data_IF_713073460101
#
_entry.id   IF_713073460101
#
_cell.length_a   1.000
_cell.length_b   1.000
_cell.length_c   1.000
_cell.angle_alpha   90.00
_cell.angle_beta   90.00
_cell.angle_gamma   90.00
#
_symmetry.space_group_name_H-M   'P 1'
#
loop_
_entity.id
_entity.type
_entity.pdbx_description
1 polymer ?
#
# COMPACT_ATOMS: atom_id res chain seq x y z
N UNK A 1 -44.45 -26.60 51.28
CA UNK A 1 -45.90 -26.03 51.15
C UNK A 1 -46.05 -24.69 50.33
N UNK A 2 -46.25 -24.40 49.03
CA UNK A 2 -47.32 -25.06 48.64
C UNK A 2 -46.75 -24.72 47.03
N UNK A 3 -46.35 -25.79 46.13
CA UNK A 3 -47.26 -26.17 44.79
C UNK A 3 -47.10 -24.82 43.70
N UNK A 4 -46.71 -25.69 42.90
CA UNK A 4 -46.76 -25.76 41.21
C UNK A 4 -48.07 -25.51 40.65
N UNK A 5 -48.19 -24.34 39.76
CA UNK A 5 -48.89 -25.32 38.38
C UNK A 5 -48.23 -25.02 37.15
N UNK A 6 -47.68 -25.22 36.21
CA UNK A 6 -47.46 -25.64 34.50
C UNK A 6 -48.94 -25.14 33.83
N UNK A 7 -48.62 -24.55 33.02
CA UNK A 7 -50.21 -24.22 32.03
C UNK A 7 -49.14 -24.06 30.55
N UNK A 8 -50.01 -25.12 30.03
CA UNK A 8 -49.25 -26.09 27.97
C UNK A 8 -49.67 -25.08 27.75
N UNK A 9 -49.32 -24.85 26.29
CA UNK A 9 -49.82 -23.90 24.96
C UNK A 9 -50.46 -24.55 24.15
N UNK A 10 -51.77 -23.38 23.74
CA UNK A 10 -52.36 -24.35 22.62
C UNK A 10 -52.04 -24.12 21.51
N UNK A 11 -52.68 -24.56 20.91
CA UNK A 11 -52.16 -24.53 19.14
C UNK A 11 -52.36 -23.38 18.34
N UNK A 12 -51.78 -23.33 17.54
CA UNK A 12 -52.46 -22.50 16.45
C UNK A 12 -53.75 -22.42 15.22
N UNK A 13 -53.94 -22.15 15.29
CA UNK A 13 -54.75 -21.84 14.02
C UNK A 13 -54.30 -21.34 12.14
N UNK A 14 -54.62 -21.96 11.80
CA UNK A 14 -54.31 -21.86 9.86
C UNK A 14 -55.10 -20.55 9.43
N UNK A 15 -54.77 -20.15 8.47
CA UNK A 15 -55.07 -18.92 7.89
C UNK A 15 -55.10 -19.92 6.13
N UNK A 16 -55.93 -19.67 5.13
CA UNK A 16 -56.38 -19.94 4.19
C UNK A 16 -55.31 -19.30 3.38
N UNK A 17 -54.93 -20.41 1.82
CA UNK A 17 -54.91 -19.96 0.72
C UNK A 17 -55.44 -19.12 0.32
N UNK A 18 -54.79 -18.34 -0.38
CA UNK A 18 -54.85 -17.60 -1.79
C UNK A 18 -53.60 -17.50 -2.65
N UNK A 19 -54.00 -17.75 -3.54
CA UNK A 19 -52.66 -18.14 -5.10
C UNK A 19 -52.53 -17.22 -5.60
N UNK A 20 -51.18 -16.62 -5.92
CA UNK A 20 -50.51 -15.80 -6.41
C UNK A 20 -49.10 -16.61 -6.89
N UNK A 21 -49.17 -17.02 -8.14
CA UNK A 21 -48.02 -17.67 -9.23
C UNK A 21 -47.05 -16.79 -8.89
N UNK A 22 -45.95 -17.31 -7.44
CA UNK A 22 -44.29 -16.38 -7.65
C UNK A 22 -43.95 -17.35 -9.02
N UNK A 23 -43.37 -16.89 -9.68
CA UNK A 23 -42.07 -16.87 -11.31
C UNK A 23 -40.83 -16.79 -10.20
N UNK A 24 -40.23 -18.27 -9.87
CA UNK A 24 -38.99 -18.15 -9.21
C UNK A 24 -37.88 -18.04 -10.18
N UNK A 25 -37.86 -16.89 -10.29
CA UNK A 25 -36.54 -15.86 -10.87
C UNK A 25 -35.17 -16.46 -9.77
N UNK A 26 -34.77 -17.23 -10.51
CA UNK A 26 -33.12 -18.08 -10.06
C UNK A 26 -32.37 -16.55 -10.46
N UNK A 27 -32.25 -15.55 -8.95
CA UNK A 27 -31.19 -14.91 -9.22
C UNK A 27 -29.94 -14.94 -9.83
N UNK A 28 -29.40 -14.87 -11.18
CA UNK A 28 -27.94 -15.12 -11.66
C UNK A 28 -27.09 -14.33 -10.58
N UNK A 29 -25.83 -15.07 -10.78
CA UNK A 29 -24.66 -14.50 -9.60
C UNK A 29 -23.16 -14.41 -10.86
N UNK A 30 -22.55 -13.23 -10.81
CA UNK A 30 -21.30 -13.24 -10.98
C UNK A 30 -20.79 -14.76 -10.81
N UNK A 31 -20.41 -14.84 -11.99
CA UNK A 31 -19.05 -16.03 -11.95
C UNK A 31 -17.81 -15.40 -11.35
N UNK A 32 -17.42 -14.54 -11.27
CA UNK A 32 -16.29 -13.79 -10.76
C UNK A 32 -16.08 -14.04 -9.44
N UNK A 33 -17.16 -12.90 -8.86
CA UNK A 33 -17.44 -12.46 -7.48
C UNK A 33 -18.24 -13.11 -6.60
N UNK A 34 -19.60 -13.74 -7.09
CA UNK A 34 -20.60 -14.22 -7.14
C UNK A 34 -21.49 -13.45 -6.66
N UNK A 35 -21.09 -11.96 -6.56
CA UNK A 35 -22.60 -10.75 -6.33
C UNK A 35 -24.15 -11.00 -7.17
N UNK A 36 -25.18 -10.82 -7.03
CA UNK A 36 -25.85 -11.20 -7.46
C UNK A 36 -26.10 -9.79 -9.15
N UNK A 37 -26.88 -10.31 -10.47
CA UNK A 37 -26.59 -9.71 -11.50
C UNK A 37 -28.39 -10.10 -11.98
N UNK A 38 -28.39 -9.37 -13.27
CA UNK A 38 -29.58 -9.40 -13.61
C UNK A 38 -29.45 -9.71 -15.53
N UNK A 39 -30.69 -10.26 -15.40
CA UNK A 39 -30.51 -11.03 -16.92
C UNK A 39 -30.24 -9.32 -18.29
N UNK A 40 -29.44 -10.01 -18.97
CA UNK A 40 -29.19 -9.22 -19.87
C UNK A 40 -27.64 -7.87 -19.32
N UNK A 41 -27.27 -7.38 -18.09
CA UNK A 41 -26.27 -6.86 -17.57
C UNK A 41 -24.68 -7.43 -18.63
N UNK A 42 -24.63 -6.62 -19.35
CA UNK A 42 -23.17 -6.54 -20.13
C UNK A 42 -22.14 -6.91 -18.82
N UNK A 43 -21.93 -6.38 -17.69
CA UNK A 43 -20.65 -6.39 -16.96
C UNK A 43 -21.43 -6.60 -15.15
N UNK A 44 -20.61 -6.90 -14.51
CA UNK A 44 -21.04 -7.09 -13.26
C UNK A 44 -20.59 -6.07 -12.88
N UNK A 45 -21.81 -5.45 -11.82
CA UNK A 45 -21.42 -4.17 -10.95
C UNK A 45 -20.21 -3.77 -10.18
N UNK A 46 -20.33 -4.99 -9.38
CA UNK A 46 -19.29 -5.31 -7.94
C UNK A 46 -17.54 -5.63 -8.60
N UNK A 47 -17.60 -6.29 -10.10
CA UNK A 47 -16.73 -6.47 -10.19
C UNK A 47 -16.07 -6.63 -11.38
N UNK A 48 -16.90 -5.45 -12.22
CA UNK A 48 -16.91 -5.42 -14.06
C UNK A 48 -16.60 -6.70 -14.51
N UNK A 49 -16.50 -7.83 -14.08
CA UNK A 49 -16.28 -9.23 -15.37
C UNK A 49 -17.69 -9.09 -16.09
N UNK A 50 -16.82 -9.39 -17.55
CA UNK A 50 -18.31 -9.39 -18.80
C UNK A 50 -18.77 -10.68 -18.60
N UNK A 51 -19.84 -10.39 -18.42
CA UNK A 51 -21.36 -11.56 -18.51
C UNK A 51 -22.00 -11.81 -19.69
N UNK A 52 -21.50 -11.30 -20.90
CA UNK A 52 -22.11 -11.75 -21.93
C UNK A 52 -20.93 -12.57 -22.93
N UNK A 53 -21.17 -13.34 -23.56
CA UNK A 53 -19.92 -13.96 -24.61
C UNK A 53 -19.42 -13.06 -25.80
N UNK A 54 -19.90 -11.81 -26.14
CA UNK A 54 -20.28 -11.07 -27.42
C UNK A 54 -19.21 -10.02 -27.31
N UNK A 55 -18.30 -9.74 -26.36
CA UNK A 55 -17.26 -9.15 -25.72
C UNK A 55 -15.76 -9.66 -25.99
N UNK A 56 -15.48 -10.42 -26.53
CA UNK A 56 -14.29 -10.83 -27.31
C UNK A 56 -13.75 -10.46 -28.39
N UNK A 57 -13.50 -9.17 -28.73
CA UNK A 57 -12.33 -8.91 -30.05
C UNK A 57 -11.39 -10.35 -30.22
N UNK A 58 -10.83 -10.63 -31.35
CA UNK A 58 -10.30 -11.23 -31.29
C UNK A 58 -9.05 -10.31 -31.24
N UNK A 59 -7.96 -11.35 -30.43
CA UNK A 59 -6.61 -10.91 -29.85
C UNK A 59 -5.22 -11.11 -31.08
N UNK A 60 -5.21 -10.60 -31.43
CA UNK A 60 -3.84 -9.99 -32.77
C UNK A 60 -2.57 -10.75 -31.88
N UNK A 61 -2.25 -12.19 -32.32
CA UNK A 61 -0.79 -12.81 -32.01
C UNK A 61 0.38 -11.75 -32.17
N UNK A 62 0.57 -11.49 -30.51
CA UNK A 62 1.86 -10.57 -30.78
C UNK A 62 2.96 -11.46 -31.00
N UNK A 63 3.92 -11.13 -31.89
CA UNK A 63 4.81 -11.73 -31.83
C UNK A 63 6.28 -11.16 -30.82
N UNK A 64 6.70 -12.03 -30.42
CA UNK A 64 8.22 -11.70 -29.64
C UNK A 64 9.01 -10.74 -30.40
N UNK A 65 9.03 -9.69 -30.30
CA UNK A 65 10.14 -8.37 -29.98
C UNK A 65 10.06 -7.09 -29.61
N UNK A 66 9.73 -6.90 -28.49
CA UNK A 66 10.46 -5.45 -28.16
C UNK A 66 11.04 -5.64 -27.05
N UNK A 67 12.30 -5.08 -27.58
CA UNK A 67 13.36 -4.55 -26.56
C UNK A 67 12.34 -3.58 -25.46
N UNK A 68 12.60 -3.84 -24.17
CA UNK A 68 12.53 -2.67 -22.77
C UNK A 68 12.53 -1.39 -23.43
N UNK A 69 11.72 -0.72 -22.79
CA UNK A 69 11.88 1.11 -23.36
C UNK A 69 12.33 1.60 -22.18
N UNK A 70 13.48 2.11 -21.68
CA UNK A 70 14.53 2.40 -20.30
C UNK A 70 13.78 4.08 -20.84
N UNK A 71 12.31 4.26 -19.33
CA UNK A 71 12.20 6.01 -19.43
C UNK A 71 13.18 6.01 -18.24
N UNK A 72 14.44 7.00 -18.71
CA UNK A 72 15.32 7.76 -17.74
C UNK A 72 14.70 8.84 -17.82
N UNK A 73 13.80 9.40 -16.73
CA UNK A 73 13.38 10.76 -16.44
C UNK A 73 13.64 11.57 -15.51
N UNK A 74 15.14 12.05 -14.92
CA UNK A 74 15.76 13.11 -13.78
C UNK A 74 14.32 13.81 -14.23
N UNK A 75 13.54 14.19 -13.09
CA UNK A 75 12.67 15.69 -12.67
C UNK A 75 13.74 16.21 -12.08
N UNK A 76 13.95 17.45 -12.87
CA UNK A 76 14.42 18.54 -12.46
C UNK A 76 13.19 19.82 -12.30
N UNK A 77 13.13 19.80 -10.74
CA UNK A 77 12.69 20.91 -10.50
C UNK A 77 13.05 22.26 -11.12
N UNK A 78 12.26 22.80 -12.00
CA UNK A 78 12.40 24.04 -11.92
C UNK A 78 11.24 24.90 -11.59
N UNK A 79 11.72 25.74 -10.58
CA UNK A 79 10.69 27.17 -10.21
C UNK A 79 10.09 28.21 -11.05
N UNK A 80 8.90 28.14 -11.11
CA UNK A 80 8.37 29.68 -11.82
C UNK A 80 7.46 29.55 -12.90
N UNK A 81 6.25 29.96 -12.88
CA UNK A 81 5.44 30.52 -13.42
C UNK A 81 5.35 29.79 -14.79
N UNK A 82 3.69 29.44 -14.39
CA UNK A 82 2.54 29.92 -15.73
C UNK A 82 3.20 29.64 -17.14
N UNK A 83 3.07 28.64 -17.93
CA UNK A 83 2.97 28.90 -19.03
C UNK A 83 2.03 27.54 -20.20
N UNK A 84 0.62 27.34 -21.02
CA UNK A 84 0.41 26.73 -21.79
C UNK A 84 0.85 25.19 -20.94
N UNK A 85 0.77 24.21 -20.32
CA UNK A 85 1.12 22.59 -20.43
C UNK A 85 0.13 22.10 -21.25
N UNK A 86 0.67 21.75 -22.69
CA UNK A 86 -0.37 20.93 -23.56
C UNK A 86 -0.11 19.79 -22.87
N UNK A 87 -1.05 19.00 -22.47
CA UNK A 87 -1.60 17.63 -21.84
C UNK A 87 -1.03 17.24 -23.15
N UNK A 88 0.41 16.12 -22.63
CA UNK A 88 1.07 14.65 -23.22
C UNK A 88 -0.37 13.95 -23.25
N UNK A 89 -0.64 13.73 -24.91
CA UNK A 89 -1.85 12.86 -24.77
C UNK A 89 -1.28 11.53 -24.99
N UNK A 90 -1.41 10.72 -23.80
CA UNK A 90 -0.59 9.39 -23.96
C UNK A 90 -1.40 8.79 -24.70
N UNK A 91 -0.89 7.62 -25.75
CA UNK A 91 -1.42 6.52 -26.77
C UNK A 91 -2.17 5.42 -25.52
N UNK A 92 -3.48 4.97 -25.76
CA UNK A 92 -4.07 4.59 -25.11
C UNK A 92 -3.50 2.88 -25.44
N UNK A 93 -3.79 2.13 -24.19
CA UNK A 93 -2.06 0.73 -24.13
C UNK A 93 -3.22 -0.38 -24.95
N UNK A 94 -4.55 -0.25 -24.68
CA UNK A 94 -5.28 -1.72 -25.70
C UNK A 94 -4.81 -0.85 -27.17
N UNK A 95 -5.19 0.06 -27.67
CA UNK A 95 -5.90 0.33 -29.22
C UNK A 95 -4.60 1.57 -29.33
N UNK A 96 -3.36 2.43 -29.24
CA UNK A 96 -2.92 3.27 -29.73
C UNK A 96 -3.57 4.54 -29.86
N UNK A 97 -4.93 4.66 -29.02
CA UNK A 97 -5.85 5.80 -29.31
C UNK A 97 -5.14 6.70 -28.67
N UNK A 98 -5.92 8.35 -28.60
CA UNK A 98 -5.93 9.15 -27.46
C UNK A 98 -6.56 9.04 -26.44
N UNK A 99 -6.53 9.39 -25.36
CA UNK A 99 -6.83 9.55 -24.16
C UNK A 99 -7.27 10.66 -24.18
N UNK A 100 -8.75 11.09 -23.76
CA UNK A 100 -9.23 12.28 -23.35
C UNK A 100 -8.85 12.94 -22.14
N UNK A 101 -9.17 14.24 -21.68
CA UNK A 101 -9.04 14.68 -20.32
C UNK A 101 -9.51 14.22 -19.21
N UNK A 102 -10.60 13.44 -19.44
CA UNK A 102 -11.21 12.44 -19.11
C UNK A 102 -10.60 11.25 -18.47
N UNK A 103 -9.90 10.87 -18.79
CA UNK A 103 -8.88 9.71 -19.06
C UNK A 103 -9.64 8.49 -19.50
N UNK A 104 -10.63 8.52 -20.38
CA UNK A 104 -10.95 7.51 -21.85
C UNK A 104 -10.37 7.75 -22.92
N UNK A 105 -9.98 6.21 -23.57
CA UNK A 105 -9.53 6.49 -24.99
C UNK A 105 -10.49 6.46 -25.66
N UNK A 106 -10.70 8.13 -26.70
CA UNK A 106 -11.37 8.19 -27.69
C UNK A 106 -11.75 7.55 -28.55
N UNK A 107 -10.94 6.11 -28.85
CA UNK A 107 -11.19 5.71 -29.95
C UNK A 107 -12.00 4.23 -29.28
N UNK A 108 -11.28 3.50 -28.28
CA UNK A 108 -11.91 2.28 -27.84
C UNK A 108 -12.60 2.29 -26.59
N UNK A 109 -12.83 3.68 -25.87
CA UNK A 109 -13.85 4.00 -24.38
C UNK A 109 -12.81 3.17 -23.45
N UNK A 110 -11.64 3.00 -23.48
CA UNK A 110 -11.42 1.92 -22.47
C UNK A 110 -10.36 2.82 -21.69
N UNK A 111 -11.09 2.73 -20.36
CA UNK A 111 -10.21 4.03 -19.16
C UNK A 111 -8.62 3.65 -18.95
N UNK A 112 -7.76 4.58 -19.61
CA UNK A 112 -6.30 4.49 -19.38
C UNK A 112 -5.80 4.43 -18.26
N UNK A 113 -4.58 3.89 -17.83
CA UNK A 113 -3.92 3.21 -16.40
C UNK A 113 -3.61 4.97 -15.77
N UNK A 114 -3.98 5.08 -14.36
CA UNK A 114 -3.38 6.33 -13.97
C UNK A 114 -1.82 6.07 -13.80
N UNK A 115 -1.00 6.96 -13.65
CA UNK A 115 0.32 7.45 -13.19
C UNK A 115 0.41 6.72 -12.02
N UNK A 116 -0.52 6.59 -11.31
CA UNK A 116 -0.36 6.10 -9.61
C UNK A 116 -0.97 4.91 -9.38
N UNK A 117 -1.16 4.19 -10.79
CA UNK A 117 -2.01 2.86 -10.38
C UNK A 117 -0.31 1.55 -10.47
N UNK A 118 0.76 2.45 -10.76
CA UNK A 118 1.81 1.18 -11.21
C UNK A 118 3.04 2.71 -11.35
N UNK A 119 4.21 2.79 -10.20
CA UNK A 119 5.09 3.31 -10.37
C UNK A 119 6.10 3.06 -10.02
N UNK A 120 7.63 3.19 -10.15
CA UNK A 120 9.05 3.19 -9.60
C UNK A 120 9.44 4.48 -9.52
N UNK A 121 10.25 4.37 -8.14
CA UNK A 121 11.14 5.23 -8.03
C UNK A 121 12.60 4.75 -7.93
N UNK A 122 14.62 5.24 -8.39
CA UNK A 122 15.44 4.55 -8.21
C UNK A 122 16.08 5.82 -7.65
N UNK A 123 16.19 6.52 -7.18
CA UNK A 123 17.32 7.73 -6.61
C UNK A 123 18.27 7.58 -6.71
N UNK A 124 18.95 6.03 -6.48
CA UNK A 124 20.46 5.90 -6.69
C UNK A 124 20.39 4.41 -6.82
N UNK A 125 21.71 3.46 -7.23
CA UNK A 125 21.38 2.22 -7.89
C UNK A 125 21.12 1.00 -7.15
N UNK A 126 21.21 1.69 -5.57
CA UNK A 126 21.04 0.63 -4.41
C UNK A 126 19.90 1.08 -3.89
N UNK A 127 19.30 2.09 -3.97
CA UNK A 127 17.91 1.89 -3.32
C UNK A 127 16.95 2.23 -4.24
N UNK A 128 15.40 1.40 -4.14
CA UNK A 128 14.15 1.45 -5.38
C UNK A 128 13.29 1.31 -3.85
N UNK A 129 12.21 1.68 -4.61
CA UNK A 129 10.85 1.71 -4.44
C UNK A 129 9.84 1.56 -5.90
N UNK A 130 8.81 0.32 -5.46
CA UNK A 130 7.50 0.38 -6.55
C UNK A 130 6.01 0.26 -5.71
N UNK A 131 5.63 0.95 -5.94
CA UNK A 131 3.94 1.20 -5.64
C UNK A 131 2.90 1.06 -6.87
N UNK A 132 2.38 0.34 -6.14
CA UNK A 132 1.06 -0.87 -6.88
C UNK A 132 -0.05 -0.81 -6.85
N UNK A 133 -1.45 -0.64 -7.41
CA UNK A 133 -2.78 -0.64 -7.39
C UNK A 133 -3.09 -1.70 -6.46
N UNK A 134 -2.34 -3.02 -6.55
CA UNK A 134 -3.13 -4.29 -6.45
C UNK A 134 -3.85 -4.43 -7.94
N UNK A 135 -4.88 -5.82 -7.48
CA UNK A 135 -6.15 -6.44 -8.44
C UNK A 135 -7.23 -5.95 -8.26
N UNK A 136 -7.38 -5.38 -6.93
CA UNK A 136 -8.84 -5.71 -6.41
C UNK A 136 -9.36 -4.33 -6.14
N UNK A 137 -8.20 -3.24 -6.13
CA UNK A 137 -8.56 -1.60 -5.52
C UNK A 137 -8.77 -1.06 -7.17
N UNK A 138 -9.48 -0.15 -7.04
CA UNK A 138 -9.64 0.98 -8.78
C UNK A 138 -9.05 1.98 -8.52
N UNK A 139 -8.50 2.45 -7.62
CA UNK A 139 -7.28 3.51 -7.64
C UNK A 139 -6.48 3.22 -6.61
N UNK A 140 -4.82 3.85 -6.43
CA UNK A 140 -4.05 3.14 -5.59
C UNK A 140 -4.07 4.65 -4.68
N UNK A 141 -4.10 4.15 -3.06
CA UNK A 141 -3.82 5.10 -1.64
C UNK A 141 -2.94 4.88 -1.32
N UNK A 142 -2.02 3.40 -1.80
CA UNK A 142 -0.67 3.77 -1.24
C UNK A 142 0.30 4.69 -2.06
N UNK A 143 1.29 4.80 -0.98
CA UNK A 143 2.59 6.01 -2.01
C UNK A 143 3.91 5.77 -1.21
N UNK A 144 4.66 5.40 -2.07
CA UNK A 144 6.22 5.57 -1.50
C UNK A 144 6.63 6.99 -2.43
N UNK A 145 8.06 7.22 -1.14
CA UNK A 145 8.48 8.30 -1.51
C UNK A 145 10.12 8.45 -1.14
N UNK A 146 11.11 8.19 -1.85
CA UNK A 146 12.48 7.88 -0.98
C UNK A 146 13.83 8.70 -1.74
N UNK A 147 14.71 8.52 -1.02
CA UNK A 147 15.68 9.75 -1.50
C UNK A 147 16.79 8.98 -0.92
N UNK A 148 18.24 8.81 -1.46
CA UNK A 148 19.37 8.53 -1.63
C UNK A 148 20.70 9.26 -2.04
N UNK A 149 21.73 9.43 -1.38
CA UNK A 149 22.57 9.69 -1.81
C UNK A 149 23.58 8.97 -2.57
N UNK A 150 24.29 8.67 -3.89
CA UNK A 150 24.96 8.22 -5.10
C UNK A 150 25.87 7.04 -4.35
N UNK A 151 26.29 7.30 -3.53
CA UNK A 151 26.96 6.18 -2.94
C UNK A 151 26.52 4.99 -1.91
N UNK A 152 26.74 3.94 -2.31
CA UNK A 152 26.10 2.67 -1.57
C UNK A 152 26.06 2.82 -0.09
N UNK A 153 25.48 2.44 0.67
CA UNK A 153 25.42 2.59 2.44
C UNK A 153 25.51 3.79 2.72
N UNK A 154 26.09 4.97 2.42
CA UNK A 154 26.11 6.41 2.93
C UNK A 154 24.77 6.85 3.56
N UNK A 155 23.78 7.19 2.60
CA UNK A 155 22.22 7.57 3.02
C UNK A 155 21.11 7.17 2.08
N UNK A 156 20.17 6.26 2.83
CA UNK A 156 18.97 6.24 2.67
C UNK A 156 17.92 6.57 3.21
N UNK A 157 16.81 7.72 2.28
CA UNK A 157 15.51 7.47 2.99
C UNK A 157 14.61 7.12 2.09
N UNK A 158 13.85 5.98 3.12
CA UNK A 158 12.53 5.04 2.55
C UNK A 158 11.50 5.75 3.24
N UNK A 159 10.37 6.00 2.77
CA UNK A 159 9.04 6.41 3.42
C UNK A 159 7.50 5.88 2.62
N UNK A 160 7.06 5.01 3.40
CA UNK A 160 5.43 4.61 2.66
C UNK A 160 4.31 4.76 3.63
N UNK A 161 3.56 5.28 2.91
CA UNK A 161 1.95 6.15 3.85
C UNK A 161 0.91 4.94 2.85
N UNK A 162 0.55 4.35 3.65
CA UNK A 162 -1.20 3.38 2.89
C UNK A 162 -2.24 4.40 3.51
N UNK A 163 -2.94 4.49 2.04
CA UNK A 163 -4.16 5.22 2.55
C UNK A 163 -5.36 4.91 2.81
N UNK A 164 -6.20 5.25 3.66
CA UNK A 164 -6.93 4.42 4.16
C UNK A 164 -8.45 4.75 3.55
N UNK A 165 -8.77 2.86 2.53
CA UNK A 165 -9.72 3.14 1.12
C UNK A 165 -11.14 3.71 1.65
N UNK A 166 -11.63 3.87 3.14
CA UNK A 166 -12.77 4.27 3.25
C UNK A 166 -13.03 6.44 3.54
N UNK A 167 -11.89 6.45 3.47
CA UNK A 167 -11.52 8.38 2.98
C UNK A 167 -11.63 8.87 1.70
N UNK A 168 -12.03 9.53 1.75
CA UNK A 168 -12.06 10.68 0.39
C UNK A 168 -10.46 11.18 0.27
N UNK A 169 -9.99 11.00 -1.06
CA UNK A 169 -8.91 12.19 -0.69
C UNK A 169 -7.24 11.03 -0.69
N UNK A 170 -7.78 9.73 -0.13
CA UNK A 170 -6.50 9.45 0.28
C UNK A 170 -5.08 8.94 -0.73
N UNK A 171 -5.63 8.90 -1.67
CA UNK A 171 -4.65 8.62 -3.06
C UNK A 171 -3.50 9.77 -2.88
N UNK A 172 -4.26 10.76 -3.35
CA UNK A 172 -3.70 12.31 -3.08
C UNK A 172 -2.89 12.59 -1.44
N UNK A 173 -3.67 12.22 -0.93
CA UNK A 173 -3.04 13.15 0.78
C UNK A 173 -1.98 11.89 1.18
N UNK A 174 -1.84 10.24 1.40
CA UNK A 174 -1.08 9.66 1.18
C UNK A 174 0.43 10.23 0.17
N UNK A 175 0.35 10.48 -0.86
CA UNK A 175 1.30 10.80 -1.55
C UNK A 175 1.85 12.32 -1.24
N UNK A 176 0.99 13.13 -0.74
CA UNK A 176 1.34 14.33 -0.21
C UNK A 176 2.32 14.11 1.03
N UNK A 177 1.55 13.56 1.75
CA UNK A 177 2.52 13.36 2.99
C UNK A 177 3.52 12.58 2.99
N UNK A 178 3.67 11.54 1.61
CA UNK A 178 4.92 10.68 2.00
C UNK A 178 5.91 11.67 1.39
N UNK A 179 5.66 12.20 0.37
CA UNK A 179 6.56 13.13 -0.22
C UNK A 179 7.59 14.15 0.82
N UNK A 180 6.44 14.84 1.42
CA UNK A 180 6.42 15.99 2.43
C UNK A 180 7.60 15.43 4.02
N UNK A 181 7.37 13.83 4.04
CA UNK A 181 8.07 13.56 5.00
C UNK A 181 10.13 13.44 4.32
N UNK A 182 9.66 12.89 3.07
CA UNK A 182 10.97 12.20 2.56
C UNK A 182 11.71 13.66 2.14
N UNK A 183 11.53 14.63 2.22
CA UNK A 183 11.96 16.17 1.44
C UNK A 183 12.20 16.60 3.04
N UNK A 184 11.73 16.07 3.92
CA UNK A 184 11.80 16.94 5.22
C UNK A 184 13.51 15.74 5.70
N UNK A 185 13.35 14.50 5.64
CA UNK A 185 14.22 13.53 6.02
C UNK A 185 15.86 13.69 5.27
N UNK A 186 15.57 13.78 3.86
CA UNK A 186 16.59 14.03 2.76
C UNK A 186 17.48 15.42 3.64
N UNK A 187 16.84 16.50 3.66
CA UNK A 187 17.18 17.72 3.65
C UNK A 187 18.25 17.68 5.52
N UNK A 188 17.19 17.38 6.52
CA UNK A 188 17.27 16.87 7.96
C UNK A 188 18.61 15.95 8.07
N UNK A 189 19.96 16.74 8.05
CA UNK A 189 21.41 15.72 8.49
C UNK A 189 21.85 16.04 10.21
N UNK A 190 21.08 15.31 11.27
CA UNK A 190 21.60 15.74 12.70
C UNK A 190 22.70 15.62 12.99
N UNK A 191 23.82 16.11 13.62
CA UNK A 191 24.86 15.71 13.46
C UNK A 191 24.90 14.94 15.04
N UNK A 192 24.31 15.23 15.60
CA UNK A 192 23.69 15.26 17.21
C UNK A 192 25.10 15.99 18.11
N UNK A 193 25.31 15.61 19.07
CA UNK A 193 26.39 15.64 20.23
C UNK A 193 27.45 15.29 20.23
N UNK A 194 27.93 14.55 19.08
CA UNK A 194 29.44 13.71 18.97
C UNK A 194 28.78 12.15 20.04
N UNK A 195 27.84 12.06 20.02
CA UNK A 195 27.90 10.62 20.93
C UNK A 195 26.37 10.04 19.78
N UNK A 196 26.49 8.28 19.63
CA UNK A 196 25.76 7.67 19.40
C UNK A 196 24.31 8.20 19.77
N UNK A 197 24.27 7.88 21.26
CA UNK A 197 22.99 8.34 21.77
C UNK A 197 22.40 10.14 21.44
N UNK A 198 23.38 10.62 21.79
CA UNK A 198 22.92 12.11 20.91
C UNK A 198 22.37 12.25 19.27
N UNK A 199 23.15 11.38 18.62
CA UNK A 199 22.71 11.27 17.42
C UNK A 199 20.96 10.64 17.25
N UNK A 200 21.11 9.14 17.96
CA UNK A 200 19.80 8.79 17.81
C UNK A 200 18.66 9.66 18.41
N UNK A 201 18.76 9.99 19.47
CA UNK A 201 18.03 11.08 20.14
C UNK A 201 17.77 12.31 18.75
N UNK A 202 18.57 12.89 18.35
CA UNK A 202 18.59 13.83 17.09
C UNK A 202 17.74 13.40 15.85
N UNK A 203 17.66 11.85 15.56
CA UNK A 203 17.46 11.44 14.81
C UNK A 203 15.75 11.16 14.86
N UNK A 204 15.33 10.70 16.51
CA UNK A 204 14.46 10.32 16.34
C UNK A 204 13.34 11.66 16.60
N UNK A 205 13.99 12.46 16.71
CA UNK A 205 13.59 14.39 16.62
C UNK A 205 12.83 14.52 14.70
N UNK A 206 14.04 14.23 14.32
CA UNK A 206 13.33 14.36 12.94
C UNK A 206 12.87 13.19 12.54
N UNK A 207 12.17 12.37 12.90
CA UNK A 207 11.36 11.43 12.60
C UNK A 207 9.93 12.11 13.15
N UNK A 208 9.92 12.75 14.35
CA UNK A 208 8.75 12.86 14.71
C UNK A 208 8.38 14.24 13.77
N UNK A 209 9.47 15.08 13.61
CA UNK A 209 8.88 16.52 12.95
C UNK A 209 8.86 15.69 11.20
N UNK A 210 9.31 15.02 10.74
CA UNK A 210 8.65 14.42 9.30
C UNK A 210 7.21 13.53 9.41
N UNK A 211 6.74 12.62 10.44
CA UNK A 211 5.53 12.63 10.72
C UNK A 211 4.37 14.04 11.03
N UNK A 212 4.90 14.89 11.31
CA UNK A 212 4.48 16.05 11.71
C UNK A 212 4.04 16.67 10.44
N UNK A 213 5.08 16.70 9.50
CA UNK A 213 5.11 16.98 8.42
C UNK A 213 4.39 16.76 7.51
N UNK A 214 4.09 15.73 7.21
CA UNK A 214 3.76 14.48 6.71
C UNK A 214 1.98 14.98 6.77
N UNK A 215 1.58 14.65 8.23
CA UNK A 215 0.34 15.11 8.96
C UNK A 215 -0.33 16.60 8.13
N UNK A 216 0.61 17.33 8.17
CA UNK A 216 -0.07 18.62 7.61
C UNK A 216 -0.14 18.05 6.30
N UNK A 217 0.76 17.97 5.46
CA UNK A 217 0.00 18.11 3.92
C UNK A 217 -0.46 16.67 3.35
N UNK A 218 -1.10 16.09 4.75
CA UNK A 218 -2.29 14.57 4.44
C UNK A 218 -3.43 15.74 4.72
N UNK A 219 -3.63 16.62 5.45
CA UNK A 219 -4.98 17.51 6.33
C UNK A 219 -4.82 18.32 4.69
N UNK A 220 -3.74 19.57 4.63
CA UNK A 220 -3.79 20.51 3.07
C UNK A 220 -4.39 19.78 1.60
N UNK A 221 -4.39 18.28 2.06
CA UNK A 221 -4.63 17.39 0.86
C UNK A 221 -6.02 17.13 0.93
N UNK A 222 -6.79 17.46 1.89
CA UNK A 222 -8.45 16.57 2.42
C UNK A 222 -8.86 18.23 2.38
N UNK A 223 -10.22 18.10 1.62
CA UNK A 223 -11.31 19.22 1.21
C UNK A 223 -11.77 19.18 2.72
N UNK A 224 -11.61 20.81 2.65
CA UNK A 224 -12.00 21.25 4.69
C UNK A 224 -13.39 20.83 5.35
N UNK A 225 -14.82 20.20 4.01
CA UNK A 225 -15.75 20.10 4.28
C UNK A 225 -16.19 18.65 4.23
N UNK A 226 -14.76 18.02 4.21
CA UNK A 226 -15.22 16.07 3.93
C UNK A 226 -15.46 16.13 5.41
N UNK A 227 -16.68 15.23 5.06
CA UNK A 227 -17.00 14.41 6.91
C UNK A 227 -16.33 13.22 6.60
N UNK A 228 -15.39 12.98 6.04
CA UNK A 228 -14.92 11.71 5.85
C UNK A 228 -13.26 12.26 5.43
N UNK A 229 -12.47 12.73 6.52
CA UNK A 229 -11.15 13.30 5.81
C UNK A 229 -10.30 11.97 5.85
N UNK A 230 -9.03 12.41 4.77
CA UNK A 230 -7.93 11.46 4.17
C UNK A 230 -7.47 11.12 5.48
N UNK A 231 -7.05 10.20 5.49
CA UNK A 231 -5.88 9.27 6.49
C UNK A 231 -5.03 8.36 5.62
N UNK A 232 -3.75 7.88 6.06
CA UNK A 232 -2.95 7.20 5.50
C UNK A 232 -1.79 7.06 6.79
N UNK A 233 -1.65 5.98 6.89
CA UNK A 233 -0.24 5.31 7.76
C UNK A 233 1.21 6.36 7.33
N UNK A 234 2.32 5.66 8.39
CA UNK A 234 3.25 6.49 7.90
C UNK A 234 4.43 5.53 8.55
N UNK A 235 4.99 4.61 7.59
CA UNK A 235 6.52 4.18 8.16
C UNK A 235 7.49 5.07 7.35
N UNK A 236 8.93 5.42 7.96
CA UNK A 236 9.69 5.83 7.32
C UNK A 236 10.92 5.13 7.82
N UNK A 237 12.09 5.29 6.94
CA UNK A 237 13.28 4.88 7.89
C UNK A 237 14.78 5.41 6.89
N UNK A 238 15.63 5.86 7.69
CA UNK A 238 17.06 6.09 7.10
C UNK A 238 17.67 5.12 7.91
N UNK A 239 18.41 4.85 6.57
CA UNK A 239 20.09 3.95 6.56
C UNK A 239 21.17 5.05 6.34
N UNK A 240 22.14 4.93 7.50
CA UNK A 240 23.10 6.09 7.27
C UNK A 240 24.52 4.90 7.49
N UNK A 241 25.48 4.74 7.24
CA UNK A 241 26.25 3.60 7.21
C UNK A 241 25.59 2.48 7.89
N UNK A 242 26.12 2.21 8.97
CA UNK A 242 25.60 0.66 9.95
C UNK A 242 24.39 1.78 10.72
N UNK A 243 23.57 2.28 10.53
CA UNK A 243 23.01 2.91 11.82
C UNK A 243 21.49 2.98 10.92
N UNK A 244 20.19 2.62 11.20
CA UNK A 244 19.07 2.62 10.46
C UNK A 244 18.43 2.88 11.97
N UNK A 245 17.39 4.26 11.35
CA UNK A 245 16.60 4.85 12.26
C UNK A 245 15.38 4.72 11.76
N UNK A 246 14.40 4.42 12.55
CA UNK A 246 12.99 4.87 11.68
C UNK A 246 12.23 5.07 12.57
N UNK A 247 10.80 5.21 12.12
CA UNK A 247 9.34 5.87 12.96
C UNK A 247 8.00 5.09 12.12
N UNK A 248 7.39 5.26 13.17
CA UNK A 248 6.24 4.72 12.62
C UNK A 248 4.81 4.84 13.33
N UNK A 249 3.55 4.73 12.40
CA UNK A 249 2.55 5.58 12.18
C UNK A 249 1.28 4.73 11.96
N UNK A 250 0.58 3.45 12.66
CA UNK A 250 -0.37 3.07 11.86
C UNK A 250 0.82 0.96 12.08
N UNK A 251 -0.25 0.48 10.80
CA UNK A 251 0.43 -1.52 10.67
C UNK A 251 1.30 -0.88 9.14
N UNK A 252 2.08 -0.20 8.35
CA UNK A 252 2.86 -0.29 7.57
C UNK A 252 3.83 -0.40 8.53
N UNK A 253 5.08 -1.39 7.34
CA UNK A 253 6.40 -2.34 8.32
C UNK A 253 7.35 -1.63 8.22
N UNK A 254 8.77 -1.54 8.97
CA UNK A 254 10.19 -1.74 8.51
C UNK A 254 10.81 -2.64 8.84
N UNK A 255 11.47 -3.24 8.01
CA UNK A 255 12.19 -4.77 8.62
C UNK A 255 13.86 -4.44 8.21
N UNK A 256 14.73 -5.00 9.09
CA UNK A 256 15.62 -5.29 8.74
C UNK A 256 15.97 -7.16 8.23
N UNK A 257 16.34 -7.02 6.96
CA UNK A 257 16.51 -8.66 6.46
C UNK A 257 17.71 -8.53 6.48
N UNK A 258 18.70 -9.06 6.96
CA UNK A 258 20.37 -9.58 6.53
C UNK A 258 20.10 -10.78 5.22
N UNK A 259 21.59 -10.71 5.10
CA UNK A 259 21.37 -11.84 3.89
C UNK A 259 21.81 -13.58 4.31
N UNK A 260 20.98 -14.66 3.96
CA UNK A 260 20.66 -15.89 4.70
C UNK A 260 22.31 -16.04 5.75
N UNK A 261 23.50 -15.84 4.99
CA UNK A 261 24.70 -16.25 5.05
C UNK A 261 24.94 -15.36 6.55
N UNK A 262 24.20 -14.48 7.05
CA UNK A 262 24.44 -13.58 8.18
C UNK A 262 24.18 -14.48 9.54
N UNK A 263 25.10 -14.08 10.85
CA UNK A 263 24.58 -14.65 11.97
C UNK A 263 23.39 -13.69 12.60
N UNK A 264 22.86 -12.72 12.35
CA UNK A 264 22.24 -11.61 12.50
C UNK A 264 20.40 -12.17 11.94
N UNK A 265 19.81 -12.23 12.97
CA UNK A 265 18.47 -12.76 12.46
C UNK A 265 17.64 -11.79 11.99
N UNK A 266 16.45 -11.75 10.83
CA UNK A 266 15.71 -10.64 10.26
C UNK A 266 14.58 -10.53 11.33
N UNK A 267 14.34 -8.86 11.26
CA UNK A 267 13.79 -8.42 12.22
C UNK A 267 12.54 -7.84 11.85
N UNK A 268 11.28 -7.85 12.62
CA UNK A 268 10.47 -6.46 12.10
C UNK A 268 11.43 -5.46 13.01
N UNK A 269 11.55 -3.95 12.51
CA UNK A 269 11.70 -3.05 13.53
C UNK A 269 10.55 -2.18 13.74
N UNK A 270 9.90 -2.20 13.22
CA UNK A 270 9.01 -1.22 13.76
C UNK A 270 7.19 -1.99 14.70
N UNK A 271 6.53 -1.74 15.45
CA UNK A 271 5.53 -1.97 16.01
C UNK A 271 4.21 -1.46 15.53
N UNK A 272 3.22 -2.10 15.00
CA UNK A 272 1.79 -1.84 14.61
C UNK A 272 1.24 -1.19 15.34
N UNK A 273 0.60 -0.18 15.18
CA UNK A 273 -0.49 0.35 15.88
C UNK A 273 -1.95 -0.28 15.40
N UNK A 274 -2.07 -1.10 15.62
CA UNK A 274 -3.15 -2.17 15.18
C UNK A 274 -4.15 -2.78 16.02
N UNK A 275 -5.00 -3.37 15.99
CA UNK A 275 -5.84 -4.27 16.82
C UNK A 275 -4.79 -5.00 17.24
N UNK A 276 -4.54 -5.77 15.87
CA UNK A 276 -4.04 -7.21 15.75
C UNK A 276 -2.68 -6.89 16.80
N UNK A 277 -1.60 -6.04 16.77
CA UNK A 277 -0.71 -5.43 17.70
C UNK A 277 -1.49 -5.89 18.92
N UNK A 278 -2.00 -5.15 19.21
CA UNK A 278 -2.95 -4.97 20.69
C UNK A 278 -3.30 -6.22 21.57
N UNK A 279 -4.06 -7.41 20.68
CA UNK A 279 -3.90 -8.96 21.18
C UNK A 279 -2.61 -9.37 21.22
N UNK A 280 -1.42 -9.41 20.15
CA UNK A 280 -0.02 -10.04 20.13
C UNK A 280 0.25 -9.48 21.65
N UNK A 281 0.50 -8.10 22.16
CA UNK A 281 0.89 -7.91 23.35
C UNK A 281 -0.10 -8.50 24.50
N UNK A 282 -1.37 -8.89 23.91
CA UNK A 282 -1.96 -9.51 25.10
C UNK A 282 -1.71 -10.91 24.94
N UNK A 283 -0.69 -11.54 24.37
CA UNK A 283 -0.65 -12.68 24.57
C UNK A 283 -1.07 -13.32 23.65
N UNK A 284 -2.06 -12.88 22.55
CA UNK A 284 -2.50 -14.00 21.55
C UNK A 284 -1.29 -14.17 20.33
N UNK A 285 -1.32 -15.55 19.94
CA UNK A 285 -0.45 -15.36 18.91
C UNK A 285 -0.86 -14.96 17.35
N UNK A 286 0.69 -14.82 17.07
CA UNK A 286 0.43 -13.75 15.67
C UNK A 286 -0.64 -14.06 14.41
N UNK A 287 -0.19 -15.29 14.51
CA UNK A 287 -1.17 -15.80 13.23
C UNK A 287 -2.68 -15.68 13.27
N UNK A 288 -3.16 -15.95 14.62
CA UNK A 288 -4.40 -15.60 15.16
C UNK A 288 -4.78 -14.09 15.11
N UNK A 289 -4.10 -13.58 15.70
CA UNK A 289 -4.32 -11.97 16.01
C UNK A 289 -4.42 -11.28 14.54
N UNK A 290 -3.61 -11.75 13.40
CA UNK A 290 -3.35 -10.91 12.38
C UNK A 290 -4.88 -11.55 11.22
N UNK A 291 -5.32 -12.33 11.36
CA UNK A 291 -6.31 -13.40 10.28
C UNK A 291 -7.68 -13.11 11.77
N UNK A 292 -7.91 -12.34 12.87
CA UNK A 292 -8.99 -12.67 13.27
C UNK A 292 -9.73 -10.94 13.27
N UNK A 293 -10.88 -11.16 14.02
CA UNK A 293 -12.01 -9.62 13.29
C UNK A 293 -10.87 -8.41 13.82
N UNK A 294 -11.37 -7.46 12.69
CA UNK A 294 -10.79 -6.12 12.91
C UNK A 294 -9.13 -6.18 12.85
N UNK A 295 -8.72 -7.11 12.56
CA UNK A 295 -7.15 -7.33 12.38
C UNK A 295 -6.32 -5.74 11.91
N UNK A 296 -7.00 -5.63 10.69
CA UNK A 296 -6.43 -4.65 10.41
C UNK A 296 -6.71 -3.18 10.58
N UNK A 297 -7.62 -3.09 11.80
CA UNK A 297 -8.00 -1.93 12.59
C UNK A 297 -6.72 -0.94 12.62
N UNK A 298 -6.67 0.10 12.29
CA UNK A 298 -5.83 0.67 12.98
C UNK A 298 -5.88 1.48 14.00
N UNK A 299 -5.04 1.66 14.86
CA UNK A 299 -5.21 2.38 15.97
C UNK A 299 -4.50 4.07 16.08
N UNK A 300 -3.96 4.24 15.31
CA UNK A 300 -3.11 5.23 14.69
C UNK A 300 -3.03 5.71 13.70
N UNK A 301 -2.89 6.93 12.93
CA UNK A 301 -2.92 7.31 11.47
C UNK A 301 -2.61 9.25 11.39
N UNK A 302 -2.06 9.46 10.31
CA UNK A 302 -2.22 10.59 9.80
C UNK A 302 -3.35 11.06 9.46
N UNK A 303 -3.80 12.31 9.58
CA UNK A 303 -4.70 13.01 8.84
C UNK A 303 -5.33 14.20 10.07
N UNK A 304 -6.94 14.68 9.68
CA UNK A 304 -7.39 15.86 10.79
C UNK A 304 -7.83 15.13 11.69
N UNK A 305 -8.43 13.76 11.71
CA UNK A 305 -9.12 13.17 13.33
C UNK A 305 -8.44 12.28 13.75
N UNK A 306 -6.94 12.34 13.35
CA UNK A 306 -6.41 11.13 13.98
C UNK A 306 -6.15 11.92 15.80
N UNK A 307 -6.44 10.90 16.23
CA UNK A 307 -6.40 11.14 17.39
C UNK A 307 -4.50 11.15 18.36
N UNK A 308 -3.77 10.67 17.87
CA UNK A 308 -2.52 10.75 18.00
C UNK A 308 -1.42 10.61 16.19
N UNK A 309 -1.06 11.30 16.38
CA UNK A 309 -0.06 10.84 14.86
C UNK A 309 1.63 10.75 15.33
N UNK A 310 2.10 10.78 16.79
CA UNK A 310 3.12 10.99 17.29
C UNK A 310 4.23 9.47 16.84
N UNK A 311 5.03 9.17 16.30
CA UNK A 311 5.18 8.31 15.67
C UNK A 311 6.11 7.41 17.31
N UNK A 312 5.89 5.94 16.93
CA UNK A 312 6.98 5.41 17.56
C UNK A 312 7.99 5.53 17.09
N UNK A 313 9.25 5.59 17.70
CA UNK A 313 10.69 5.84 17.14
C UNK A 313 11.81 4.51 17.97
N UNK A 314 12.34 4.46 16.65
CA UNK A 314 13.54 3.68 16.98
C UNK A 314 15.20 3.55 15.80
N UNK A 315 16.54 2.76 16.69
CA UNK A 315 17.30 2.59 16.05
C UNK A 315 18.14 1.43 16.29
N UNK A 316 18.70 1.61 15.06
CA UNK A 316 19.30 -0.21 15.25
C UNK A 316 21.04 0.23 14.61
N UNK A 317 21.98 -0.56 14.99
CA UNK A 317 23.21 -0.82 14.47
C UNK A 317 23.02 -2.39 13.76
N UNK A 318 23.10 -2.37 12.50
CA UNK A 318 23.22 -3.62 11.50
C UNK A 318 24.66 -4.03 11.46
N UNK A 319 24.94 -5.20 11.03
CA UNK A 319 26.29 -5.59 10.80
C UNK A 319 26.09 -6.73 9.85
N UNK A 320 26.79 -6.49 8.72
CA UNK A 320 27.52 -6.81 7.38
C UNK A 320 25.82 -6.30 6.20
N UNK A 321 26.13 -7.08 5.24
CA UNK A 321 25.15 -6.78 3.99
C UNK A 321 23.40 -7.45 4.53
N UNK A 322 22.55 -6.86 3.85
CA UNK A 322 21.13 -7.36 4.06
C UNK A 322 20.72 -5.98 3.29
N UNK A 323 19.20 -6.10 3.33
CA UNK A 323 17.80 -4.93 2.81
C UNK A 323 17.35 -4.54 4.39
N UNK A 324 17.11 -3.07 4.13
CA UNK A 324 16.27 -2.42 4.48
C UNK A 324 15.21 -1.92 4.02
N UNK A 325 13.68 -2.68 4.39
CA UNK A 325 12.41 -2.94 3.45
C UNK A 325 11.87 -2.09 4.76
N UNK A 326 10.83 -1.25 3.96
CA UNK A 326 9.58 -0.22 4.01
C UNK A 326 8.61 -0.68 3.52
N UNK A 327 7.01 -1.12 3.83
CA UNK A 327 6.38 -1.60 3.40
C UNK A 327 4.89 -1.25 3.62
N UNK A 328 3.90 -0.96 2.54
CA UNK A 328 2.32 -1.26 3.05
C UNK A 328 1.91 -2.41 3.61
N UNK A 329 0.90 -2.92 4.41
CA UNK A 329 0.32 -4.30 4.38
C UNK A 329 0.15 -4.93 3.11
N UNK A 330 -0.40 -4.52 1.79
CA UNK A 330 -0.13 -5.33 0.36
C UNK A 330 0.82 -6.16 0.42
N UNK A 331 1.38 -5.58 0.65
CA UNK A 331 2.92 -7.24 0.79
C UNK A 331 2.78 -8.02 2.06
N UNK A 332 2.98 -7.64 3.16
CA UNK A 332 3.19 -8.44 5.05
C UNK A 332 1.94 -9.09 5.06
N UNK A 333 0.81 -8.97 4.13
CA UNK A 333 0.15 -9.64 4.39
C UNK A 333 -0.22 -10.54 4.27
N UNK A 334 0.78 -11.32 3.20
CA UNK A 334 1.22 -12.54 2.35
C UNK A 334 2.20 -13.10 3.11
N UNK A 335 2.92 -12.17 3.68
CA UNK A 335 4.51 -12.24 4.18
C UNK A 335 4.72 -11.59 5.42
N UNK A 336 4.32 -11.94 6.52
CA UNK A 336 4.10 -10.77 7.73
C UNK A 336 5.20 -10.99 8.51
N UNK A 337 6.12 -12.83 8.70
CA UNK A 337 7.06 -12.93 9.45
C UNK A 337 8.21 -12.27 9.33
N UNK A 338 9.59 -11.60 9.29
CA UNK A 338 10.12 -11.43 8.91
C UNK A 338 11.87 -12.74 8.34
N UNK A 339 11.40 -13.86 8.88
CA UNK A 339 12.43 -14.85 7.96
C UNK A 339 11.81 -15.18 6.60
N UNK A 340 10.33 -15.20 7.06
CA UNK A 340 8.96 -15.62 5.84
C UNK A 340 9.65 -14.39 4.77
N UNK A 341 9.92 -13.26 4.86
CA UNK A 341 10.18 -11.90 4.13
C UNK A 341 11.59 -11.85 3.63
N UNK A 342 12.87 -12.58 4.80
CA UNK A 342 14.16 -12.65 4.21
C UNK A 342 14.10 -13.77 2.71
N UNK A 343 13.45 -14.78 3.45
CA UNK A 343 13.78 -15.65 2.47
C UNK A 343 13.10 -15.45 0.89
N UNK A 344 11.99 -15.03 1.14
CA UNK A 344 11.56 -14.51 0.20
C UNK A 344 12.09 -13.72 -0.93
N UNK A 345 12.55 -12.33 -0.59
CA UNK A 345 13.66 -11.46 -0.82
C UNK A 345 15.15 -12.28 -1.04
N UNK A 346 15.90 -13.02 -0.74
CA UNK A 346 16.79 -14.26 -0.92
C UNK A 346 16.44 -15.00 -2.29
N UNK A 347 14.99 -15.30 -2.67
CA UNK A 347 14.84 -16.19 -3.41
C UNK A 347 14.74 -15.18 -5.32
N UNK A 348 14.04 -13.93 -4.75
CA UNK A 348 13.81 -13.11 -6.18
C UNK A 348 15.30 -12.69 -6.18
N UNK A 349 15.86 -12.28 -5.43
CA UNK A 349 17.13 -11.38 -5.54
C UNK A 349 18.55 -12.77 -5.91
N UNK A 350 18.10 -13.67 -6.04
CA UNK A 350 19.08 -14.95 -6.53
C UNK A 350 18.64 -14.39 -8.60
N UNK A 351 17.71 -14.06 -8.75
CA UNK A 351 17.41 -13.44 -10.38
C UNK A 351 17.95 -12.67 -10.53
N UNK A 352 17.65 -11.22 -10.10
CA UNK A 352 18.41 -10.01 -10.18
C UNK A 352 18.54 -9.42 -9.03
N UNK A 353 20.05 -9.01 -8.11
CA UNK A 353 20.15 -8.32 -6.77
C UNK A 353 19.83 -6.53 -6.71
N UNK A 354 19.45 -6.50 -8.07
CA UNK A 354 19.22 -4.73 -8.32
C UNK A 354 18.12 -4.63 -7.47
N UNK A 355 18.09 -3.68 -6.67
CA UNK A 355 16.80 -2.84 -5.77
C UNK A 355 15.50 -2.57 -6.35
N UNK A 356 15.85 -2.03 -7.84
CA UNK A 356 14.69 -1.90 -8.74
C UNK A 356 13.74 -3.55 -9.20
N UNK A 357 14.54 -4.28 -10.09
CA UNK A 357 14.24 -5.83 -10.02
C UNK A 357 13.17 -6.02 -9.17
N UNK A 358 14.03 -6.24 -7.81
CA UNK A 358 13.51 -6.97 -6.39
C UNK A 358 12.20 -5.81 -6.22
N UNK A 359 12.05 -4.72 -6.08
CA UNK A 359 10.85 -4.24 -5.54
C UNK A 359 9.69 -4.39 -6.69
N UNK A 360 9.96 -4.32 -8.12
CA UNK A 360 9.00 -4.85 -8.95
C UNK A 360 8.63 -6.11 -8.75
N UNK A 361 9.12 -7.34 -8.11
CA UNK A 361 9.20 -8.38 -8.16
C UNK A 361 8.68 -8.81 -6.98
N UNK A 362 8.42 -7.86 -5.81
CA UNK A 362 8.30 -8.50 -4.43
C UNK A 362 6.82 -8.25 -4.82
N UNK A 363 6.17 -7.17 -5.69
CA UNK A 363 5.17 -5.98 -5.77
C UNK A 363 4.14 -6.99 -6.69
N UNK A 364 4.73 -7.88 -7.96
CA UNK A 364 4.42 -8.90 -8.96
C UNK A 364 4.02 -9.80 -7.44
N UNK A 365 4.96 -10.71 -6.80
CA UNK A 365 4.52 -11.64 -6.17
C UNK A 365 3.31 -11.60 -5.41
N UNK A 366 2.83 -10.57 -4.93
CA UNK A 366 2.23 -10.11 -3.82
C UNK A 366 0.41 -10.12 -4.90
N UNK A 367 0.85 -9.50 -6.14
CA UNK A 367 -0.41 -9.72 -6.95
C UNK A 367 -0.56 -10.82 -7.51
N UNK A 368 0.31 -11.96 -6.96
CA UNK A 368 0.37 -12.97 -7.53
C UNK A 368 -0.52 -14.33 -6.57
N UNK A 369 0.10 -13.73 -5.56
CA UNK A 369 -0.90 -14.02 -3.93
C UNK A 369 -2.10 -13.79 -3.92
N UNK A 370 -3.00 -12.45 -4.84
CA UNK A 370 -4.32 -12.44 -4.84
C UNK A 370 -4.56 -10.76 -5.10
N UNK A 371 -3.14 -9.75 -4.66
CA UNK A 371 -3.58 -8.66 -4.76
C UNK A 371 -4.44 -7.71 -4.19
N UNK A 372 -4.92 -8.12 -2.73
CA UNK A 372 -6.27 -8.07 -2.44
C UNK A 372 -6.44 -6.27 -1.87
N UNK A 373 -4.55 -5.61 -1.73
CA UNK A 373 -4.92 -4.25 -1.11
C UNK A 373 -3.97 -3.52 -2.28
N UNK A 374 -3.67 -2.29 -2.11
CA UNK A 374 -2.68 -1.51 -2.88
C UNK A 374 -1.38 -2.27 -1.84
N UNK A 375 -0.11 -1.85 -2.92
CA UNK A 375 1.42 -2.29 -2.37
C UNK A 375 2.40 -1.55 -2.65
N UNK A 376 2.82 -1.31 -1.58
CA UNK A 376 4.04 0.05 -1.45
C UNK A 376 5.54 -0.80 -0.94
N UNK A 377 6.27 -0.66 -1.83
CA UNK A 377 7.22 -1.29 -1.52
C UNK A 377 8.43 -0.51 -1.47
N UNK A 378 9.46 -0.38 -0.82
CA UNK A 378 10.58 0.48 -0.44
C UNK A 378 11.87 -0.01 -0.21
N UNK A 379 12.85 -0.57 -1.29
CA UNK A 379 13.99 -1.15 -0.37
C UNK A 379 15.23 0.00 -0.81
N UNK A 380 16.36 -0.57 0.39
CA UNK A 380 18.11 0.03 0.12
C UNK A 380 18.58 -1.23 0.74
N UNK A 381 19.45 -1.67 -0.35
CA UNK A 381 20.38 -2.34 -0.39
C UNK A 381 21.89 -2.53 0.53
N UNK A 382 21.99 -3.03 1.85
CA UNK A 382 23.12 -2.34 2.83
C UNK A 382 24.67 -2.97 2.41
#
# INVERSE_FOLDING_TARGET
>A
MTEQTAQEPRPASEPAADGTAETNGASLRCPNCGAPVEAGDAFCESCRHPLSPQAEAPVPELSDSAAPIEITRSLVVSDGQDEDTVPISRPCPNCGGVVGADGYCEICGMKAPNERDHYTEQPAAWVAACCDKGIRHYRNEDATAIGADLEPGSRAVLVVCDGVSTSSDSDVASLAGARAARDLLVASRPAGLGTPASLTSAMAQAMKQAAATANKAVIANTAPDSENAASCTFSAAVLEGDQIYFGNVGDSRTYWLPDLDSAEPPVQLSVDDSVAQARISMGVPRDEAENGPQAHAITKWLGRDSPDFVPMTGARTVDGPGWLLVCSDGLWNYASEAPALQSLIAELAAADPDPLPLAVSLVKWANEQGGKDNIGVALARH
#
